data_IF_425395716687
#
_entry.id   IF_425395716687
#
_cell.length_a   1.000
_cell.length_b   1.000
_cell.length_c   1.000
_cell.angle_alpha   90.00
_cell.angle_beta   90.00
_cell.angle_gamma   90.00
#
_symmetry.space_group_name_H-M   'P 1'
#
loop_
_entity.id
_entity.type
_entity.pdbx_description
1 polymer ?
#
# COMPACT_ATOMS: atom_id res chain seq x y z
N UNK A 1 -7.64 17.05 1.95
CA UNK A 1 -8.71 16.52 1.53
C UNK A 1 -8.22 14.93 0.57
N UNK A 2 -9.05 13.94 1.36
CA UNK A 2 -8.60 12.48 1.25
C UNK A 2 -10.32 11.94 -0.35
N UNK A 3 -9.51 11.97 -1.71
CA UNK A 3 -10.81 10.90 -2.51
C UNK A 3 -10.33 10.10 -2.33
N UNK A 4 -11.54 8.96 -2.68
CA UNK A 4 -11.40 7.56 -2.82
C UNK A 4 -12.20 7.47 -4.15
N UNK A 5 -11.97 6.95 -5.63
CA UNK A 5 -12.59 6.83 -6.73
C UNK A 5 -11.78 5.43 -6.94
N UNK A 6 -12.49 4.44 -7.99
CA UNK A 6 -11.99 3.33 -8.66
C UNK A 6 -10.73 2.71 -8.17
N UNK A 7 -10.51 2.45 -6.94
CA UNK A 7 -9.33 2.05 -6.33
C UNK A 7 -8.31 2.59 -6.08
N UNK A 8 -8.15 4.22 -5.94
CA UNK A 8 -7.27 4.92 -5.97
C UNK A 8 -7.50 5.96 -4.77
N UNK A 9 -6.16 5.97 -4.11
CA UNK A 9 -6.91 7.29 -2.87
C UNK A 9 -5.90 8.36 -2.77
N UNK A 10 -6.82 9.71 -3.04
CA UNK A 10 -5.83 10.81 -3.80
C UNK A 10 -5.89 11.65 -2.27
N UNK A 11 -4.66 11.72 -1.14
CA UNK A 11 -4.25 12.77 -0.76
C UNK A 11 -3.40 13.72 -0.79
N UNK A 12 -4.66 15.18 -1.17
CA UNK A 12 -4.17 16.23 -1.06
C UNK A 12 -3.85 17.19 -0.64
N UNK A 13 -2.72 18.03 -0.36
CA UNK A 13 -2.70 19.03 1.00
C UNK A 13 -2.75 20.29 -0.86
N UNK A 14 -2.41 21.66 0.26
CA UNK A 14 -2.39 22.50 -0.44
C UNK A 14 -1.40 22.72 -2.05
N UNK A 15 -0.17 22.09 -1.68
CA UNK A 15 0.85 22.20 -2.43
C UNK A 15 1.56 20.90 -2.50
N UNK A 16 0.81 19.51 -2.44
CA UNK A 16 1.45 18.05 -2.59
C UNK A 16 -0.14 16.92 -2.67
N UNK A 17 0.32 16.28 -3.45
CA UNK A 17 -0.32 15.16 -3.59
C UNK A 17 0.38 13.55 -3.43
N UNK A 18 -0.31 12.86 -2.78
CA UNK A 18 -0.01 11.27 -2.66
C UNK A 18 -0.94 10.87 -3.43
N UNK A 19 -0.74 9.62 -3.48
CA UNK A 19 -1.58 8.99 -4.85
C UNK A 19 -1.26 7.09 -4.51
N UNK A 20 -2.20 6.55 -4.18
CA UNK A 20 -1.99 5.49 -3.47
C UNK A 20 -3.00 4.39 -4.56
N UNK A 21 -2.83 3.34 -5.21
CA UNK A 21 -3.52 2.14 -5.75
C UNK A 21 -3.47 1.28 -5.54
N UNK A 22 -4.85 0.37 -5.31
CA UNK A 22 -5.19 -1.00 -5.23
C UNK A 22 -4.71 -1.41 -6.45
N UNK A 23 -4.19 -2.36 -6.78
CA UNK A 23 -3.69 -2.83 -8.20
C UNK A 23 -4.54 -4.26 -8.53
N UNK A 24 -4.81 -4.97 -9.71
CA UNK A 24 -5.29 -6.01 -9.90
C UNK A 24 -5.32 -7.18 -8.79
N UNK A 25 -3.59 -7.49 -8.41
CA UNK A 25 -3.78 -8.73 -7.34
C UNK A 25 -4.33 -8.09 -5.70
N UNK A 26 -4.57 -7.09 -5.96
CA UNK A 26 -4.86 -6.53 -4.38
C UNK A 26 -3.78 -5.69 -3.49
N UNK A 27 -2.49 -5.67 -4.01
CA UNK A 27 -1.28 -5.19 -3.45
C UNK A 27 -1.73 -3.44 -3.62
N UNK A 28 -1.39 -2.68 -2.59
CA UNK A 28 -1.41 -1.23 -2.29
C UNK A 28 -0.17 -0.74 -2.92
N UNK A 29 -0.18 0.15 -4.15
CA UNK A 29 0.98 0.25 -4.94
C UNK A 29 1.02 1.89 -4.74
N UNK A 30 2.36 2.77 -4.35
CA UNK A 30 2.71 4.15 -4.51
C UNK A 30 2.54 4.32 -5.42
N UNK A 31 1.86 5.66 -6.41
CA UNK A 31 2.11 5.96 -7.23
C UNK A 31 2.31 7.34 -7.80
N UNK A 32 2.30 8.23 -6.58
CA UNK A 32 2.54 9.73 -6.48
C UNK A 32 3.51 9.84 -5.25
N UNK A 33 4.47 10.93 -4.97
CA UNK A 33 4.36 11.78 -3.76
C UNK A 33 4.89 13.06 -4.49
N UNK A 34 4.75 14.03 -4.35
CA UNK A 34 5.21 15.43 -4.81
C UNK A 34 4.44 16.16 -5.06
N UNK A 35 5.06 17.41 -5.95
CA UNK A 35 3.82 18.45 -6.19
C UNK A 35 2.36 18.39 -6.61
N UNK A 36 1.30 18.96 -6.07
CA UNK A 36 -0.04 18.52 -6.46
C UNK A 36 -0.35 18.62 -7.38
N UNK A 37 -0.96 17.39 -7.79
CA UNK A 37 -1.84 16.57 -9.47
C UNK A 37 -3.30 16.97 -9.18
N UNK A 38 -3.77 17.25 -10.43
CA UNK A 38 -4.77 17.40 -10.43
C UNK A 38 -5.17 16.07 -10.47
N UNK A 39 -6.57 15.36 -10.35
CA UNK A 39 -7.13 14.30 -10.10
C UNK A 39 -7.66 13.50 -11.75
N UNK A 40 -7.01 12.63 -12.02
CA UNK A 40 -6.92 12.39 -13.47
C UNK A 40 -6.34 10.73 -13.26
N UNK A 41 -6.46 9.99 -14.43
CA UNK A 41 -5.90 8.58 -14.65
C UNK A 41 -4.55 8.55 -14.59
N UNK A 42 -3.92 7.53 -13.61
CA UNK A 42 -2.83 7.83 -13.11
C UNK A 42 -2.43 6.31 -13.94
N UNK A 43 -2.87 6.06 -14.44
CA UNK A 43 -1.87 4.51 -15.80
C UNK A 43 -0.90 4.93 -16.49
N UNK A 44 -0.81 6.09 -16.71
CA UNK A 44 0.80 7.05 -17.36
C UNK A 44 1.94 6.97 -16.22
N UNK A 45 1.42 6.97 -14.82
CA UNK A 45 2.46 7.22 -13.79
C UNK A 45 2.69 6.15 -13.24
N UNK A 46 1.90 4.73 -13.20
CA UNK A 46 1.94 3.35 -12.87
C UNK A 46 3.62 2.77 -13.49
N UNK A 47 4.21 2.20 -12.94
CA UNK A 47 5.30 1.36 -13.39
C UNK A 47 4.86 0.23 -14.29
N UNK A 48 5.18 0.30 -15.51
CA UNK A 48 4.99 -0.65 -16.41
C UNK A 48 5.98 -2.40 -16.06
N UNK A 49 5.77 -3.39 -15.59
CA UNK A 49 6.26 -4.26 -15.74
C UNK A 49 5.96 -5.34 -16.91
N UNK A 50 7.21 -4.89 -18.16
CA UNK A 50 6.73 -5.53 -19.34
C UNK A 50 8.05 -6.93 -19.63
N UNK A 51 8.82 -7.05 -18.47
CA UNK A 51 10.01 -7.97 -18.62
C UNK A 51 9.78 -8.54 -17.36
N UNK A 52 10.44 -9.82 -17.06
CA UNK A 52 11.14 -10.25 -15.68
C UNK A 52 12.75 -9.75 -15.58
N UNK A 53 13.03 -9.32 -14.57
CA UNK A 53 14.40 -8.87 -14.75
C UNK A 53 15.43 -9.70 -14.02
N UNK A 54 16.35 -10.36 -13.84
CA UNK A 54 17.61 -11.07 -13.46
C UNK A 54 16.39 -12.83 -12.83
N UNK A 55 17.07 -12.70 -11.51
CA UNK A 55 16.27 -13.44 -10.84
C UNK A 55 15.20 -13.35 -9.52
N UNK A 56 14.21 -12.13 -10.10
CA UNK A 56 13.16 -12.18 -9.68
C UNK A 56 12.12 -12.83 -9.70
N UNK A 57 11.25 -13.48 -8.18
CA UNK A 57 10.47 -14.05 -8.63
C UNK A 57 8.92 -13.55 -9.02
N UNK A 58 8.34 -14.17 -10.41
CA UNK A 58 7.08 -13.82 -10.46
C UNK A 58 5.77 -13.88 -9.27
N UNK A 59 5.45 -13.06 -9.32
CA UNK A 59 4.25 -13.24 -8.76
C UNK A 59 3.15 -14.09 -9.48
N UNK A 60 2.96 -12.96 -10.18
CA UNK A 60 1.89 -13.84 -10.86
C UNK A 60 2.71 -13.61 -12.94
N UNK A 61 2.57 -14.61 -13.76
CA UNK A 61 3.07 -15.18 -14.63
C UNK A 61 2.34 -14.33 -15.76
N UNK A 62 0.74 -13.81 -15.75
CA UNK A 62 0.56 -13.12 -16.99
C UNK A 62 1.07 -11.93 -17.46
N UNK A 63 1.79 -11.10 -16.39
CA UNK A 63 1.65 -9.72 -16.69
C UNK A 63 3.24 -9.45 -16.08
N UNK A 64 3.98 -10.82 -15.58
CA UNK A 64 5.76 -10.74 -15.39
C UNK A 64 5.52 -9.86 -13.92
N UNK A 65 4.53 -9.81 -13.38
CA UNK A 65 4.09 -9.12 -11.97
C UNK A 65 5.26 -9.56 -11.07
N UNK A 66 6.48 -8.46 -10.42
CA UNK A 66 6.87 -9.49 -9.37
C UNK A 66 7.16 -7.97 -8.36
N UNK A 67 6.92 -8.90 -7.05
CA UNK A 67 7.05 -7.79 -6.04
C UNK A 67 7.89 -7.17 -5.42
N UNK A 68 9.38 -7.59 -6.13
CA UNK A 68 10.83 -6.89 -6.15
C UNK A 68 10.82 -5.30 -6.83
N UNK A 69 9.64 -5.67 -8.69
CA UNK A 69 9.83 -4.48 -9.29
C UNK A 69 8.78 -3.30 -8.79
N UNK A 70 7.46 -4.26 -7.91
CA UNK A 70 6.69 -3.02 -7.74
C UNK A 70 6.72 -1.97 -6.86
N UNK A 71 6.20 -0.89 -6.79
CA UNK A 71 6.15 -0.11 -5.66
C UNK A 71 4.91 0.43 -4.63
N UNK A 72 5.55 -0.82 -3.80
CA UNK A 72 4.16 -1.02 -2.66
C UNK A 72 4.42 -0.02 -1.84
N UNK A 73 3.38 0.58 -1.10
CA UNK A 73 2.63 0.96 -0.31
C UNK A 73 3.53 0.66 1.00
N UNK A 74 3.34 -1.06 1.31
CA UNK A 74 3.93 -1.90 2.28
C UNK A 74 4.08 -3.54 1.74
N UNK A 75 5.81 -3.27 1.73
CA UNK A 75 5.56 -4.54 1.64
C UNK A 75 6.05 -5.37 2.76
N UNK A 76 5.90 -6.90 2.47
CA UNK A 76 6.02 -8.36 2.80
C UNK A 76 7.42 -9.07 2.86
N UNK A 77 7.68 -9.67 3.83
CA UNK A 77 8.64 -10.69 3.84
C UNK A 77 8.34 -11.85 3.33
N UNK A 78 8.94 -12.57 2.06
CA UNK A 78 9.23 -13.94 1.52
C UNK A 78 8.51 -14.41 0.31
N UNK A 79 8.25 -13.14 -0.03
CA UNK A 79 7.13 -13.21 -1.09
C UNK A 79 7.80 -13.09 -2.51
N UNK A 80 9.13 -12.35 -2.45
CA UNK A 80 10.08 -12.36 -3.65
C UNK A 80 10.38 -10.35 -3.91
N UNK A 81 9.93 -9.87 -3.26
CA UNK A 81 10.81 -8.69 -2.66
C UNK A 81 11.64 -8.63 -2.04
N UNK A 82 13.31 -8.35 -2.67
CA UNK A 82 13.98 -8.53 -1.82
C UNK A 82 14.16 -7.50 -1.11
N UNK A 83 14.36 -6.50 -1.43
CA UNK A 83 14.62 -4.94 -0.49
C UNK A 83 14.01 -5.01 1.07
N UNK A 84 14.32 -4.05 1.80
CA UNK A 84 14.06 -4.07 2.81
C UNK A 84 12.23 -4.16 3.19
N UNK A 85 11.83 -4.61 4.21
CA UNK A 85 10.82 -4.50 4.64
C UNK A 85 10.64 -3.78 5.71
N UNK A 86 9.39 -3.20 5.82
CA UNK A 86 8.85 -2.20 7.36
C UNK A 86 8.76 -3.23 8.53
N UNK A 87 8.05 -4.42 7.71
CA UNK A 87 7.98 -5.36 8.94
C UNK A 87 8.70 -6.72 8.92
N UNK A 88 8.49 -7.16 10.47
CA UNK A 88 8.99 -8.72 10.29
C UNK A 88 8.38 -9.23 11.32
N UNK A 89 7.33 -10.30 11.17
CA UNK A 89 6.33 -11.59 11.87
C UNK A 89 6.79 -12.95 11.69
N UNK A 90 7.27 -13.10 12.75
CA UNK A 90 6.68 -14.93 12.87
C UNK A 90 5.31 -14.97 12.95
N UNK A 91 5.16 -15.85 11.33
CA UNK A 91 4.17 -16.40 11.51
C UNK A 91 3.57 -17.47 12.38
N UNK A 92 2.00 -18.46 12.04
CA UNK A 92 1.42 -19.17 12.73
C UNK A 92 2.24 -20.51 12.66
N UNK A 93 2.80 -20.32 11.04
CA UNK A 93 3.40 -21.82 10.59
C UNK A 93 4.89 -21.82 11.47
N UNK A 94 5.49 -20.41 11.84
CA UNK A 94 6.53 -20.52 12.25
C UNK A 94 7.92 -19.87 11.14
N UNK A 95 6.92 -19.31 9.94
CA UNK A 95 8.01 -18.69 8.95
C UNK A 95 7.50 -17.25 9.29
N UNK A 96 8.24 -16.94 8.09
CA UNK A 96 8.48 -15.10 8.28
C UNK A 96 7.60 -14.54 6.83
N UNK A 97 7.09 -15.44 6.25
CA UNK A 97 6.69 -15.55 4.86
C UNK A 97 4.75 -14.65 5.06
N UNK A 98 4.88 -13.30 4.41
CA UNK A 98 3.72 -12.37 4.48
C UNK A 98 3.66 -11.88 3.50
N UNK A 99 1.86 -12.16 2.84
CA UNK A 99 1.60 -11.53 1.40
C UNK A 99 0.24 -10.75 1.93
N UNK A 100 0.66 -9.67 2.29
CA UNK A 100 -0.76 -8.48 2.49
C UNK A 100 -1.30 -7.63 1.11
N UNK A 101 -2.51 -7.90 1.64
CA UNK A 101 -3.42 -7.67 0.52
C UNK A 101 -4.24 -6.52 1.21
N UNK A 102 -4.83 -5.74 0.41
CA UNK A 102 -5.93 -4.42 0.77
C UNK A 102 -7.20 -5.37 1.02
N UNK A 103 -7.44 -4.66 2.29
CA UNK A 103 -9.28 -5.07 2.45
C UNK A 103 -10.30 -4.73 3.21
N UNK A 104 -9.50 -3.47 3.22
CA UNK A 104 -10.67 -2.69 3.56
C UNK A 104 -10.24 -1.00 3.85
N UNK A 105 -11.19 -0.09 3.90
CA UNK A 105 -10.54 1.36 4.32
C UNK A 105 -11.69 2.53 5.35
N UNK A 106 -11.49 3.21 5.44
CA UNK A 106 -12.18 4.21 6.47
C UNK A 106 -11.59 5.74 5.99
N UNK A 107 -12.45 6.80 5.90
CA UNK A 107 -11.62 7.84 5.78
C UNK A 107 -12.70 8.91 6.88
N UNK A 108 -11.96 9.30 7.87
CA UNK A 108 -12.57 9.73 9.29
C UNK A 108 -12.66 11.32 8.78
N UNK A 109 -12.99 12.17 9.87
CA UNK A 109 -12.61 13.57 9.79
C UNK A 109 -11.52 13.22 11.32
N UNK A 110 -11.09 14.65 11.39
CA UNK A 110 -9.71 14.40 12.66
C UNK A 110 -8.60 13.90 12.13
N UNK A 111 -7.47 13.91 13.24
CA UNK A 111 -6.68 13.54 12.73
C UNK A 111 -6.54 12.14 14.32
N UNK A 112 -5.26 11.22 14.10
CA UNK A 112 -5.20 10.39 14.90
C UNK A 112 -6.48 10.15 16.29
N UNK A 113 -6.94 9.37 16.78
CA UNK A 113 -7.65 9.34 18.03
C UNK A 113 -7.00 9.94 19.43
N UNK A 114 -7.73 10.40 20.50
CA UNK A 114 -7.31 11.04 21.58
C UNK A 114 -7.02 9.72 22.43
N UNK A 115 -7.17 8.60 22.26
CA UNK A 115 -7.36 7.60 23.06
C UNK A 115 -6.21 6.64 23.31
N UNK A 116 -5.60 7.26 22.43
CA UNK A 116 -3.77 6.54 22.19
C UNK A 116 -3.18 6.96 23.37
N UNK A 117 -2.20 6.48 24.17
CA UNK A 117 -1.22 6.60 25.33
C UNK A 117 0.26 7.32 24.54
N UNK A 118 0.25 7.02 23.29
CA UNK A 118 1.02 7.66 22.38
C UNK A 118 1.36 9.14 21.90
N UNK A 119 2.05 10.19 21.99
CA UNK A 119 1.58 11.46 21.21
C UNK A 119 1.67 11.15 19.87
N UNK A 120 0.73 12.28 19.50
CA UNK A 120 0.32 11.98 17.93
C UNK A 120 -0.19 13.35 17.34
N UNK A 121 0.07 13.60 15.84
CA UNK A 121 -0.27 14.77 15.20
C UNK A 121 -1.76 15.36 15.55
N UNK A 122 -2.18 16.63 16.12
CA UNK A 122 -3.38 17.12 16.87
C UNK A 122 -3.99 17.76 15.16
N UNK A 123 -5.41 18.31 14.81
CA UNK A 123 -5.44 19.41 14.18
C UNK A 123 -7.01 19.24 13.44
N UNK A 124 -7.10 19.78 12.33
CA UNK A 124 -8.12 20.14 11.83
C UNK A 124 -7.81 18.94 10.23
N UNK A 125 -8.11 18.20 10.26
CA UNK A 125 -7.10 17.10 8.92
C UNK A 125 -8.37 15.86 8.90
N UNK A 126 -7.98 15.00 7.98
CA UNK A 126 -8.54 13.78 7.59
C UNK A 126 -7.66 12.79 7.35
N UNK A 127 -8.29 11.74 8.22
CA UNK A 127 -7.44 10.52 7.77
C UNK A 127 -7.95 9.14 7.33
N UNK A 128 -7.08 8.69 6.43
CA UNK A 128 -7.10 7.51 5.82
C UNK A 128 -6.63 6.19 6.40
N UNK A 129 -7.40 4.98 7.15
CA UNK A 129 -7.07 4.25 7.48
C UNK A 129 -7.25 3.00 6.46
N UNK A 130 -6.05 2.28 6.31
CA UNK A 130 -6.56 1.17 5.23
C UNK A 130 -5.96 -0.06 6.10
N UNK A 131 -7.08 -1.10 5.88
CA UNK A 131 -6.77 -2.29 6.46
C UNK A 131 -5.94 -3.21 5.82
N UNK A 132 -4.99 -3.80 5.80
CA UNK A 132 -4.51 -5.32 4.56
C UNK A 132 -4.01 -6.29 5.67
N UNK A 133 -4.98 -7.30 4.55
CA UNK A 133 -4.86 -8.78 5.31
C UNK A 133 -3.72 -9.97 4.70
N UNK A 134 -3.42 -10.80 5.68
CA UNK A 134 -2.70 -11.59 4.73
C UNK A 134 -3.48 -12.68 4.18
N UNK A 135 -3.05 -13.22 2.45
CA UNK A 135 -3.50 -13.61 1.59
C UNK A 135 -3.78 -15.71 2.71
N UNK A 136 -2.80 -15.97 3.41
CA UNK A 136 -2.91 -17.60 3.95
C UNK A 136 -3.58 -16.98 5.43
N UNK A 137 -3.36 -16.35 6.30
CA UNK A 137 -3.98 -16.04 7.67
C UNK A 137 -4.90 -14.74 7.85
N UNK A 138 -5.65 -15.03 7.27
CA UNK A 138 -6.71 -13.77 6.90
C UNK A 138 -7.44 -13.02 8.23
N UNK A 139 -7.52 -13.47 9.38
CA UNK A 139 -7.22 -12.69 10.79
C UNK A 139 -6.12 -11.85 11.02
N UNK A 140 -4.89 -12.16 10.60
CA UNK A 140 -3.54 -11.27 10.78
C UNK A 140 -3.63 -10.04 10.13
N UNK A 141 -4.37 -8.83 10.55
CA UNK A 141 -4.35 -7.63 9.53
C UNK A 141 -3.47 -6.43 10.16
N UNK A 142 -2.88 -5.90 9.45
CA UNK A 142 -2.44 -4.18 9.44
C UNK A 142 -3.39 -3.55 9.37
N UNK A 143 -3.61 -2.34 10.44
CA UNK A 143 -4.44 -1.47 10.48
C UNK A 143 -3.46 -0.34 10.57
#
# INVERSE_FOLDING_TARGET
>A
MIDYSNKIFWLSTDKTSYVLMINERGHLESIHYGDRLEVQDVSALRQKNGVTLGSTVEYDREDYYSLDSALLEYSGIGKGDYRHSPIEIIMPDGSFVCDFVYESHKILEGSLPEDGELPFAYGEAERLEITLADKKYTDLKLK
#
